data_IF_267864112230
#
_entry.id   IF_267864112230
#
_cell.length_a   1.000
_cell.length_b   1.000
_cell.length_c   1.000
_cell.angle_alpha   90.00
_cell.angle_beta   90.00
_cell.angle_gamma   90.00
#
_symmetry.space_group_name_H-M   'P 1'
#
loop_
_entity.id
_entity.type
_entity.pdbx_description
1 polymer ?
#
# COMPACT_ATOMS: atom_id res chain seq x y z
N UNK A 1 59.72 8.93 -50.99
CA UNK A 1 59.76 9.19 -49.56
C UNK A 1 57.98 8.82 -49.41
N UNK A 2 57.74 7.49 -49.27
CA UNK A 2 56.43 6.81 -49.47
C UNK A 2 55.66 7.35 -47.79
N UNK A 3 54.46 8.12 -48.04
CA UNK A 3 54.19 8.72 -46.97
C UNK A 3 53.13 7.22 -46.28
N UNK A 4 53.78 6.79 -44.96
CA UNK A 4 53.43 5.61 -44.38
C UNK A 4 52.36 5.53 -43.71
N UNK A 5 50.78 5.20 -44.93
CA UNK A 5 49.75 4.74 -43.36
C UNK A 5 49.33 5.01 -42.51
N UNK A 6 48.25 6.17 -42.35
CA UNK A 6 48.11 6.05 -40.46
C UNK A 6 47.51 4.89 -40.40
N UNK A 7 47.91 4.43 -39.19
CA UNK A 7 47.19 3.07 -38.16
C UNK A 7 45.52 3.40 -38.00
N UNK A 8 44.82 2.47 -38.83
CA UNK A 8 43.29 2.80 -38.19
C UNK A 8 43.77 2.62 -36.67
N UNK A 9 41.59 2.91 -36.46
CA UNK A 9 41.23 2.78 -34.94
C UNK A 9 41.52 1.55 -34.28
N UNK A 10 41.39 0.34 -35.16
CA UNK A 10 40.80 -1.52 -34.11
C UNK A 10 43.30 -1.52 -34.26
N UNK A 11 43.63 -0.95 -35.30
CA UNK A 11 45.19 -1.59 -35.34
C UNK A 11 45.98 -0.13 -34.08
N UNK A 12 45.17 0.97 -33.74
CA UNK A 12 45.33 1.48 -32.80
C UNK A 12 45.25 1.08 -31.20
N UNK A 13 43.59 0.59 -30.81
CA UNK A 13 43.85 -0.51 -29.99
C UNK A 13 44.11 -1.53 -29.65
N UNK A 14 45.35 -2.38 -30.64
CA UNK A 14 45.62 -3.24 -30.74
C UNK A 14 47.26 -3.00 -29.96
N UNK A 15 47.50 -1.83 -30.99
CA UNK A 15 49.20 -1.16 -30.12
C UNK A 15 48.97 -1.10 -28.69
N UNK A 16 47.55 -0.15 -28.57
CA UNK A 16 47.83 0.14 -27.08
C UNK A 16 47.14 -0.81 -26.25
N UNK A 17 46.46 -1.87 -25.99
CA UNK A 17 46.30 -2.97 -25.46
C UNK A 17 47.97 -4.00 -25.15
N UNK A 18 48.77 -3.99 -26.50
CA UNK A 18 50.09 -4.54 -26.35
C UNK A 18 51.12 -3.54 -25.31
N UNK A 19 50.98 -2.99 -25.00
CA UNK A 19 51.61 -2.09 -24.01
C UNK A 19 51.29 -2.73 -23.01
N UNK A 20 49.26 -2.92 -22.40
CA UNK A 20 49.45 -3.32 -20.93
C UNK A 20 50.20 -4.84 -20.84
N UNK A 21 49.57 -5.70 -22.21
CA UNK A 21 49.99 -7.01 -22.17
C UNK A 21 51.61 -7.47 -21.72
N UNK A 22 52.73 -6.53 -22.40
CA UNK A 22 54.22 -6.54 -22.32
C UNK A 22 54.11 -6.17 -21.26
N UNK A 23 53.87 -5.27 -20.75
CA UNK A 23 54.54 -4.58 -19.19
C UNK A 23 53.57 -4.89 -18.09
N UNK A 24 52.93 -5.63 -18.16
CA UNK A 24 51.93 -6.35 -17.41
C UNK A 24 51.71 -4.69 -15.46
N UNK A 25 51.69 -3.73 -16.42
CA UNK A 25 51.85 -3.05 -14.89
C UNK A 25 50.34 -2.17 -15.11
N UNK A 26 50.24 -1.08 -14.36
CA UNK A 26 49.34 0.19 -13.87
C UNK A 26 49.67 1.45 -14.48
N UNK A 27 49.05 2.35 -15.26
CA UNK A 27 49.87 3.49 -15.92
C UNK A 27 48.23 4.31 -15.74
N UNK A 28 49.07 5.43 -15.20
CA UNK A 28 48.08 6.37 -15.88
C UNK A 28 48.06 6.72 -16.84
N UNK A 29 47.01 7.62 -17.14
CA UNK A 29 46.80 8.49 -18.55
C UNK A 29 48.38 9.40 -18.74
N UNK A 30 48.86 10.21 -18.45
CA UNK A 30 49.56 10.90 -18.67
C UNK A 30 51.09 9.89 -19.13
N UNK A 31 51.28 8.92 -18.34
CA UNK A 31 51.88 7.46 -18.41
C UNK A 31 51.71 7.04 -20.01
N UNK A 32 50.51 6.62 -19.86
CA UNK A 32 49.93 5.90 -21.50
C UNK A 32 50.10 7.55 -22.69
N UNK A 33 49.84 8.61 -22.55
CA UNK A 33 50.27 9.44 -23.46
C UNK A 33 51.83 9.69 -23.96
N UNK A 34 52.38 8.76 -23.10
CA UNK A 34 54.22 9.12 -23.12
C UNK A 34 54.37 7.99 -24.14
N UNK A 35 53.96 6.89 -23.48
CA UNK A 35 54.49 5.31 -24.30
C UNK A 35 53.34 5.17 -25.50
N UNK A 36 52.61 5.26 -26.02
CA UNK A 36 51.18 5.35 -27.18
C UNK A 36 52.15 5.69 -27.86
N UNK A 37 52.71 6.83 -28.56
CA UNK A 37 53.24 7.62 -29.98
C UNK A 37 54.03 6.58 -30.02
N UNK A 38 55.44 5.99 -28.88
CA UNK A 38 56.34 4.84 -29.12
C UNK A 38 56.02 3.69 -29.79
N UNK A 39 54.60 3.50 -29.80
CA UNK A 39 53.90 1.79 -30.43
C UNK A 39 53.35 2.86 -31.67
N UNK A 40 53.39 4.09 -31.94
CA UNK A 40 52.75 4.60 -33.46
C UNK A 40 51.28 5.22 -33.16
N UNK A 41 51.02 5.43 -31.96
CA UNK A 41 49.27 5.77 -31.97
C UNK A 41 49.56 7.28 -31.80
N UNK A 42 48.76 7.79 -32.35
CA UNK A 42 49.32 9.45 -32.46
C UNK A 42 49.04 9.66 -31.34
N UNK A 43 49.31 10.88 -30.45
CA UNK A 43 49.21 11.30 -28.94
C UNK A 43 47.40 11.63 -28.74
N UNK A 44 47.28 12.86 -29.57
CA UNK A 44 46.33 13.25 -29.11
C UNK A 44 44.65 12.17 -29.29
N UNK A 45 45.22 10.55 -29.87
CA UNK A 45 44.24 9.99 -30.10
C UNK A 45 44.24 8.85 -29.06
N UNK A 46 45.30 9.21 -28.24
CA UNK A 46 45.21 8.19 -26.46
C UNK A 46 44.28 8.07 -25.83
N UNK A 47 43.97 9.26 -25.97
CA UNK A 47 42.86 9.25 -24.40
C UNK A 47 41.80 8.45 -25.09
N UNK A 48 41.27 8.68 -25.95
CA UNK A 48 39.79 8.41 -26.84
C UNK A 48 40.21 6.85 -27.15
N UNK A 49 41.03 6.31 -27.64
CA UNK A 49 41.58 4.72 -27.94
C UNK A 49 41.64 4.22 -26.48
N UNK A 50 42.04 4.57 -25.33
CA UNK A 50 41.71 4.13 -24.38
C UNK A 50 40.46 3.91 -23.87
N UNK A 51 39.90 4.91 -23.65
CA UNK A 51 38.32 5.01 -23.19
C UNK A 51 37.48 4.15 -24.35
N UNK A 52 38.38 4.19 -25.12
CA UNK A 52 37.09 2.86 -26.33
C UNK A 52 37.54 1.43 -25.50
N UNK A 53 38.94 1.09 -25.04
CA UNK A 53 38.76 -0.07 -24.63
C UNK A 53 38.40 -0.44 -23.01
N UNK A 54 38.41 0.92 -22.66
CA UNK A 54 37.48 0.55 -21.09
C UNK A 54 36.14 0.53 -21.61
N UNK A 55 35.49 1.01 -22.30
CA UNK A 55 34.11 0.85 -22.76
C UNK A 55 33.72 -0.29 -23.30
N UNK A 56 34.76 -1.39 -23.94
CA UNK A 56 34.80 -2.51 -24.15
C UNK A 56 35.29 -3.45 -23.47
N UNK A 57 35.17 -3.18 -22.01
CA UNK A 57 35.90 -4.08 -20.72
C UNK A 57 37.42 -4.92 -21.18
N UNK A 58 37.73 -4.83 -22.63
CA UNK A 58 39.07 -4.77 -22.50
C UNK A 58 40.45 -4.43 -21.68
N UNK A 59 39.91 -2.69 -21.42
CA UNK A 59 41.06 -2.38 -20.39
C UNK A 59 40.48 -2.12 -19.16
N UNK A 60 40.80 -2.02 -17.41
CA UNK A 60 40.13 -2.03 -16.62
C UNK A 60 40.75 -0.42 -16.28
N UNK A 61 39.85 0.11 -15.43
CA UNK A 61 40.23 1.71 -14.78
C UNK A 61 39.72 1.19 -13.47
N UNK A 62 39.99 2.30 -12.53
CA UNK A 62 39.91 2.58 -10.94
C UNK A 62 40.11 3.39 -10.73
N UNK A 63 39.82 4.12 -10.03
CA UNK A 63 40.02 5.84 -9.39
C UNK A 63 40.61 5.44 -7.61
N UNK A 64 42.22 5.33 -7.70
CA UNK A 64 42.52 5.28 -6.10
C UNK A 64 42.93 6.42 -6.23
N UNK A 65 42.50 7.06 -4.87
CA UNK A 65 42.69 8.49 -4.21
C UNK A 65 42.35 9.42 -5.05
N UNK A 66 43.49 10.38 -5.72
CA UNK A 66 43.05 11.15 -6.75
C UNK A 66 43.54 11.02 -8.23
N UNK A 67 44.08 10.22 -8.27
CA UNK A 67 44.45 9.25 -9.48
C UNK A 67 43.57 7.96 -10.28
N UNK A 68 43.68 8.02 -11.58
CA UNK A 68 42.88 6.86 -12.41
C UNK A 68 44.18 5.87 -12.63
N UNK A 69 43.82 4.63 -12.39
CA UNK A 69 45.00 3.92 -13.16
C UNK A 69 44.29 3.08 -14.11
N UNK A 70 45.09 2.97 -14.88
CA UNK A 70 44.42 1.65 -16.05
C UNK A 70 45.52 0.76 -15.86
N UNK A 71 44.72 -0.52 -16.02
CA UNK A 71 45.58 -1.83 -16.17
C UNK A 71 44.99 -2.71 -17.39
N UNK A 72 45.56 -3.65 -18.20
CA UNK A 72 45.00 -4.77 -18.48
C UNK A 72 46.09 -6.44 -18.31
N UNK A 73 45.62 -7.10 -17.51
CA UNK A 73 46.13 -8.45 -17.99
C UNK A 73 45.54 -9.58 -19.02
N UNK A 74 46.86 -10.37 -19.57
CA UNK A 74 46.17 -11.07 -20.40
C UNK A 74 45.32 -12.56 -20.49
N UNK A 75 45.54 -12.66 -18.78
CA UNK A 75 43.99 -13.54 -18.15
C UNK A 75 43.20 -12.61 -17.62
N UNK A 76 42.57 -11.31 -18.07
CA UNK A 76 41.63 -10.81 -17.55
C UNK A 76 40.15 -10.77 -17.95
N UNK A 77 40.37 -11.39 -19.91
CA UNK A 77 39.33 -11.48 -20.65
C UNK A 77 38.78 -13.07 -20.03
N UNK A 78 39.67 -13.70 -19.86
CA UNK A 78 39.44 -15.14 -19.29
C UNK A 78 38.91 -15.54 -18.47
N UNK A 79 38.89 -14.52 -17.34
CA UNK A 79 38.65 -14.69 -15.96
C UNK A 79 37.02 -14.05 -15.65
N UNK A 80 36.91 -13.09 -16.81
CA UNK A 80 35.98 -12.27 -16.63
C UNK A 80 34.93 -13.62 -17.19
N UNK A 81 35.07 -13.64 -18.09
CA UNK A 81 33.98 -14.78 -19.20
C UNK A 81 34.11 -15.86 -18.24
N UNK A 82 34.58 -16.31 -17.47
CA UNK A 82 34.57 -17.63 -16.69
C UNK A 82 33.83 -17.41 -15.12
N UNK A 83 34.06 -15.88 -14.56
CA UNK A 83 33.23 -15.48 -13.66
C UNK A 83 31.58 -15.47 -14.24
N UNK A 84 31.20 -14.36 -15.15
CA UNK A 84 30.03 -14.55 -15.92
C UNK A 84 29.29 -16.20 -16.70
N UNK A 85 30.03 -16.87 -16.56
CA UNK A 85 29.52 -18.05 -17.09
C UNK A 85 29.84 -18.57 -15.42
N UNK A 86 30.29 -19.44 -14.41
CA UNK A 86 29.62 -19.46 -13.00
C UNK A 86 28.52 -18.51 -12.45
N UNK A 87 28.89 -17.43 -12.89
CA UNK A 87 27.32 -16.58 -12.11
C UNK A 87 26.00 -17.28 -12.75
N UNK A 88 26.04 -16.83 -14.37
CA UNK A 88 24.69 -17.22 -15.33
C UNK A 88 24.43 -19.06 -14.84
N UNK A 89 25.36 -19.63 -14.59
CA UNK A 89 24.65 -21.28 -14.33
C UNK A 89 24.66 -21.35 -13.07
N UNK A 90 24.92 -20.70 -11.73
CA UNK A 90 23.95 -20.50 -10.34
C UNK A 90 23.05 -19.74 -10.57
N UNK A 91 22.98 -18.82 -11.36
CA UNK A 91 21.30 -18.21 -11.39
C UNK A 91 20.18 -18.95 -12.56
N UNK A 92 20.79 -20.00 -13.25
CA UNK A 92 20.17 -20.90 -14.29
C UNK A 92 19.71 -21.66 -13.38
N UNK A 93 20.79 -22.23 -12.58
CA UNK A 93 20.30 -23.24 -11.52
C UNK A 93 19.05 -22.74 -10.05
N UNK A 94 19.12 -22.05 -9.86
CA UNK A 94 18.52 -21.13 -8.82
C UNK A 94 17.34 -21.16 -9.32
N UNK A 95 16.93 -20.76 -10.63
CA UNK A 95 15.88 -20.46 -11.70
C UNK A 95 14.75 -21.28 -11.40
N UNK A 96 15.82 -23.00 -12.39
CA UNK A 96 15.14 -24.17 -12.16
C UNK A 96 14.33 -24.22 -10.88
N UNK A 97 15.36 -24.33 -9.85
CA UNK A 97 14.62 -25.00 -8.89
C UNK A 97 13.46 -24.29 -8.03
N UNK A 98 13.63 -22.95 -8.12
CA UNK A 98 12.51 -22.19 -7.85
C UNK A 98 11.56 -22.62 -8.59
N UNK A 99 11.35 -22.53 -10.25
CA UNK A 99 10.39 -22.67 -11.00
C UNK A 99 9.71 -24.49 -10.65
N UNK A 100 10.43 -25.31 -10.63
CA UNK A 100 10.12 -26.65 -10.04
C UNK A 100 9.45 -26.83 -8.88
N UNK A 101 9.80 -25.76 -7.95
CA UNK A 101 8.73 -25.34 -6.61
C UNK A 101 7.61 -25.00 -6.39
N UNK A 102 7.59 -23.87 -7.28
CA UNK A 102 6.32 -23.05 -7.98
C UNK A 102 5.17 -23.77 -8.55
N UNK A 103 5.71 -24.71 -9.36
CA UNK A 103 4.90 -26.20 -10.15
C UNK A 103 4.73 -26.59 -9.18
N UNK A 104 4.96 -27.48 -8.34
CA UNK A 104 4.43 -28.08 -7.18
C UNK A 104 3.60 -27.71 -6.62
N UNK A 105 4.00 -26.41 -5.86
CA UNK A 105 2.76 -25.45 -5.18
C UNK A 105 1.29 -25.26 -6.24
N UNK A 106 1.55 -24.66 -7.41
CA UNK A 106 0.37 -24.22 -8.45
C UNK A 106 -0.65 -25.97 -8.08
N UNK A 107 -0.02 -27.04 -8.66
CA UNK A 107 -0.44 -28.42 -8.68
C UNK A 107 -0.85 -28.68 -6.90
N UNK A 108 -0.33 -28.32 -6.36
CA UNK A 108 -1.00 -28.21 -5.04
C UNK A 108 -1.96 -27.86 -4.45
N UNK A 109 -2.25 -26.76 -4.75
CA UNK A 109 -2.90 -25.54 -4.90
C UNK A 109 -4.59 -25.91 -6.07
N UNK A 110 -4.42 -26.53 -7.00
CA UNK A 110 -5.45 -26.73 -7.87
C UNK A 110 -5.85 -28.11 -7.46
N UNK A 111 -5.68 -29.00 -6.82
CA UNK A 111 -5.70 -30.23 -5.95
C UNK A 111 -7.18 -29.69 -5.42
N UNK A 112 -8.32 -29.63 -5.44
CA UNK A 112 -9.73 -29.72 -4.67
C UNK A 112 -10.05 -28.14 -4.98
N UNK A 113 -9.49 -27.70 -6.24
CA UNK A 113 -10.09 -25.99 -7.21
C UNK A 113 -9.89 -26.32 -8.60
N UNK A 114 -10.13 -27.93 -8.90
CA UNK A 114 -10.29 -27.87 -9.98
C UNK A 114 -11.40 -27.28 -10.90
N UNK A 115 -10.82 -26.63 -12.08
CA UNK A 115 -12.22 -25.55 -13.16
C UNK A 115 -13.37 -26.72 -13.30
N UNK A 116 -14.41 -26.63 -12.59
CA UNK A 116 -15.11 -27.33 -13.34
C UNK A 116 -16.69 -26.60 -13.15
N UNK A 117 -17.52 -26.98 -14.06
CA UNK A 117 -19.00 -26.39 -14.04
C UNK A 117 -19.39 -26.09 -12.98
N UNK A 118 -19.83 -27.06 -12.20
CA UNK A 118 -20.30 -27.13 -10.68
C UNK A 118 -19.48 -26.44 -9.76
N UNK A 119 -18.12 -25.84 -9.54
CA UNK A 119 -17.30 -24.84 -9.03
C UNK A 119 -17.85 -23.52 -9.32
N UNK A 120 -17.84 -22.99 -10.57
CA UNK A 120 -18.42 -21.63 -11.14
C UNK A 120 -19.61 -22.03 -10.95
N UNK A 121 -20.70 -22.57 -10.96
CA UNK A 121 -21.96 -22.21 -10.50
C UNK A 121 -21.94 -21.81 -9.18
N UNK A 122 -21.30 -23.11 -7.86
CA UNK A 122 -21.14 -22.95 -6.52
C UNK A 122 -20.75 -21.24 -6.54
N UNK A 123 -19.41 -20.81 -6.76
CA UNK A 123 -18.77 -19.37 -6.84
C UNK A 123 -20.09 -18.08 -6.92
N UNK A 124 -20.85 -18.39 -8.19
CA UNK A 124 -21.63 -17.38 -8.40
C UNK A 124 -23.20 -17.17 -7.69
N UNK A 125 -23.10 -18.73 -7.16
CA UNK A 125 -24.17 -18.95 -6.15
C UNK A 125 -23.71 -18.47 -4.61
N UNK A 126 -22.58 -18.49 -4.23
CA UNK A 126 -21.85 -18.39 -2.97
C UNK A 126 -21.91 -16.32 -2.98
N UNK A 127 -21.70 -15.91 -4.14
CA UNK A 127 -21.42 -14.38 -4.30
C UNK A 127 -22.90 -13.88 -4.84
N UNK A 128 -24.34 -14.10 -5.36
CA UNK A 128 -24.98 -13.78 -4.89
C UNK A 128 -25.89 -13.92 -3.09
N UNK A 129 -25.54 -14.86 -2.81
CA UNK A 129 -25.96 -15.51 -1.61
C UNK A 129 -25.21 -14.28 -0.15
N UNK A 130 -24.38 -14.00 -0.76
CA UNK A 130 -23.50 -12.85 -0.16
C UNK A 130 -24.08 -11.59 0.09
N UNK A 131 -24.20 -10.84 -1.26
CA UNK A 131 -24.78 -9.94 -1.80
C UNK A 131 -25.94 -9.48 -1.17
N UNK A 132 -27.27 -10.74 -1.23
CA UNK A 132 -28.78 -10.97 -0.35
C UNK A 132 -28.82 -10.74 1.07
N UNK A 133 -27.55 -11.70 1.66
CA UNK A 133 -27.37 -11.41 3.18
C UNK A 133 -26.61 -10.05 3.11
N UNK A 134 -25.98 -9.42 2.76
CA UNK A 134 -25.49 -7.90 2.97
C UNK A 134 -26.81 -6.71 2.93
N UNK A 135 -27.49 -7.06 1.66
CA UNK A 135 -29.30 -6.18 1.72
C UNK A 135 -29.85 -6.54 2.85
N UNK A 136 -29.47 -7.97 2.98
CA UNK A 136 -30.62 -8.01 4.21
C UNK A 136 -30.62 -7.56 5.70
N UNK A 137 -29.35 -7.92 5.91
CA UNK A 137 -28.28 -7.00 7.17
C UNK A 137 -28.38 -5.70 7.06
N UNK A 138 -28.66 -5.34 6.17
CA UNK A 138 -28.82 -3.95 6.30
C UNK A 138 -30.32 -2.88 6.42
N UNK A 139 -30.98 -3.68 5.62
CA UNK A 139 -32.71 -3.89 5.78
C UNK A 139 -32.34 -4.20 7.34
N UNK A 140 -32.30 -5.05 7.96
CA UNK A 140 -32.34 -5.40 9.42
C UNK A 140 -32.19 -4.20 10.00
N UNK A 141 -30.61 -3.13 9.47
CA UNK A 141 -30.20 -2.47 10.61
C UNK A 141 -30.97 -1.32 10.90
N UNK A 142 -31.80 -0.80 9.51
CA UNK A 142 -33.23 0.14 9.58
C UNK A 142 -33.92 -0.01 10.50
N UNK A 143 -34.83 -1.44 10.88
CA UNK A 143 -35.78 -1.70 11.88
C UNK A 143 -35.72 -1.74 13.24
N UNK A 144 -33.85 -1.43 13.23
CA UNK A 144 -33.21 -1.77 15.23
C UNK A 144 -34.15 -0.90 15.65
N UNK A 145 -34.48 0.63 15.59
CA UNK A 145 -35.62 1.22 16.85
C UNK A 145 -37.02 0.63 16.52
N UNK A 146 -37.80 -0.48 15.82
CA UNK A 146 -38.81 -0.93 15.94
C UNK A 146 -38.64 -2.18 16.72
N UNK A 147 -37.90 -2.27 17.77
CA UNK A 147 -38.16 -3.64 18.80
C UNK A 147 -39.35 -3.50 19.31
N UNK A 148 -39.85 -5.09 19.50
CA UNK A 148 -41.07 -5.15 19.74
C UNK A 148 -41.13 -5.34 21.17
N UNK A 149 -40.25 -5.09 22.15
CA UNK A 149 -39.67 -5.36 23.48
C UNK A 149 -39.29 -3.96 24.23
N UNK A 150 -38.82 -2.97 23.42
CA UNK A 150 -38.98 -1.67 23.18
C UNK A 150 -40.20 -1.00 23.09
N UNK A 151 -41.27 -1.26 22.37
CA UNK A 151 -42.43 -0.65 21.90
C UNK A 151 -43.12 -0.93 22.86
N UNK A 152 -43.35 -2.75 23.69
CA UNK A 152 -44.12 -2.96 24.40
C UNK A 152 -44.08 -2.33 25.88
N UNK A 153 -42.62 -1.93 26.15
CA UNK A 153 -42.33 -1.16 27.70
C UNK A 153 -42.28 -0.15 27.05
N UNK A 154 -43.00 0.99 26.22
CA UNK A 154 -43.02 1.96 25.93
C UNK A 154 -44.63 2.12 26.21
N UNK A 155 -45.62 1.05 26.02
CA UNK A 155 -47.12 1.00 26.25
C UNK A 155 -47.21 0.67 27.81
N UNK A 156 -46.37 0.42 28.36
CA UNK A 156 -46.55 0.42 29.90
C UNK A 156 -46.47 1.44 30.21
N UNK A 157 -45.31 2.20 29.75
CA UNK A 157 -45.10 2.66 30.58
C UNK A 157 -45.92 4.40 30.52
N UNK A 158 -46.09 4.00 29.34
CA UNK A 158 -47.84 5.48 28.70
C UNK A 158 -48.70 5.38 29.67
N UNK A 159 -49.38 3.81 30.09
CA UNK A 159 -50.50 3.19 30.72
C UNK A 159 -50.07 4.18 32.60
N UNK A 160 -48.13 3.51 32.69
CA UNK A 160 -48.83 4.55 33.98
C UNK A 160 -48.53 5.81 34.15
N UNK A 161 -48.08 6.42 33.07
CA UNK A 161 -47.80 8.09 33.04
C UNK A 161 -49.19 8.65 33.23
N UNK A 162 -50.65 7.85 32.06
CA UNK A 162 -51.38 8.55 31.82
C UNK A 162 -52.72 8.07 33.50
N UNK A 163 -51.93 6.89 33.77
CA UNK A 163 -52.83 7.17 34.97
C UNK A 163 -52.25 7.64 36.17
N UNK A 164 -50.95 8.60 36.30
CA UNK A 164 -50.70 8.85 37.19
C UNK A 164 -50.84 10.59 36.51
N UNK A 165 -50.93 10.96 35.67
CA UNK A 165 -51.38 12.45 35.41
C UNK A 165 -52.67 12.56 35.75
N UNK A 166 -53.27 11.70 35.85
CA UNK A 166 -55.44 11.56 36.07
C UNK A 166 -55.10 11.99 37.28
N UNK A 167 -54.35 10.83 38.02
CA UNK A 167 -54.32 10.77 39.53
C UNK A 167 -53.86 12.02 39.98
N UNK A 168 -53.02 13.01 39.37
CA UNK A 168 -52.25 14.67 40.23
C UNK A 168 -53.89 15.18 39.69
N UNK A 169 -54.11 15.28 38.55
CA UNK A 169 -55.58 15.83 38.25
C UNK A 169 -56.38 15.64 39.29
N UNK A 170 -57.38 14.51 39.61
CA UNK A 170 -58.05 14.70 40.84
C UNK A 170 -57.43 15.24 42.27
N UNK A 171 -56.52 14.72 42.11
CA UNK A 171 -55.73 15.71 43.56
C UNK A 171 -55.82 17.36 43.56
N UNK A 172 -55.59 17.63 42.54
CA UNK A 172 -55.80 19.46 42.40
C UNK A 172 -57.00 19.58 42.32
N UNK A 173 -57.75 19.60 41.74
CA UNK A 173 -59.69 19.09 41.88
C UNK A 173 -59.84 18.82 43.23
N UNK A 174 -59.37 18.14 44.12
CA UNK A 174 -59.84 17.47 45.01
C UNK A 174 -59.27 19.12 46.13
N UNK A 175 -58.09 19.65 45.86
CA UNK A 175 -57.18 20.29 46.75
C UNK A 175 -58.09 21.76 46.36
N UNK A 176 -58.52 22.07 45.49
CA UNK A 176 -59.14 23.28 44.76
C UNK A 176 -60.19 23.03 45.60
N UNK A 177 -60.84 22.18 45.59
CA UNK A 177 -62.42 21.98 46.26
C UNK A 177 -62.38 22.05 47.81
N UNK A 178 -61.52 21.68 48.34
CA UNK A 178 -61.20 21.58 50.00
C UNK A 178 -60.80 22.92 50.15
N UNK A 179 -59.62 23.39 49.68
CA UNK A 179 -59.23 25.00 50.12
C UNK A 179 -60.63 26.14 49.64
N UNK A 180 -61.71 26.32 48.55
CA UNK A 180 -62.51 26.96 48.35
C UNK A 180 -64.03 26.57 49.36
N UNK A 181 -63.50 25.19 50.29
CA UNK A 181 -64.16 25.65 51.20
C UNK A 181 -64.32 25.75 52.88
N UNK A 182 -63.03 25.51 52.89
CA UNK A 182 -62.13 25.65 54.03
C UNK A 182 -61.93 27.05 54.26
N UNK A 183 -61.86 27.74 53.32
CA UNK A 183 -60.86 29.15 53.16
C UNK A 183 -62.15 29.87 52.35
N UNK A 184 -63.15 30.31 52.56
CA UNK A 184 -64.31 31.07 51.83
C UNK A 184 -63.67 32.54 51.55
N UNK A 185 -63.41 33.16 52.55
CA UNK A 185 -62.32 34.46 52.95
C UNK A 185 -61.59 34.64 51.87
N UNK A 186 -60.56 33.66 51.30
CA UNK A 186 -59.48 33.41 50.42
C UNK A 186 -60.00 33.29 48.87
N UNK A 187 -60.99 33.05 48.82
CA UNK A 187 -61.58 32.61 47.40
C UNK A 187 -60.78 33.43 46.26
N UNK A 188 -60.60 34.56 45.91
CA UNK A 188 -60.04 35.58 45.13
C UNK A 188 -58.39 35.12 44.83
N UNK A 189 -58.02 35.24 45.86
CA UNK A 189 -56.43 35.11 46.24
C UNK A 189 -55.76 33.58 45.94
N UNK A 190 -57.06 32.70 46.17
CA UNK A 190 -56.59 31.61 45.80
C UNK A 190 -56.39 30.72 44.18
N UNK A 191 -57.60 31.83 43.39
CA UNK A 191 -58.20 31.76 42.34
C UNK A 191 -56.87 32.65 41.17
N UNK A 192 -56.27 33.27 41.88
CA UNK A 192 -55.38 33.74 40.70
C UNK A 192 -54.19 33.08 41.14
N UNK A 193 -53.81 32.63 42.50
CA UNK A 193 -52.86 31.23 42.67
C UNK A 193 -52.54 30.43 41.75
N UNK A 194 -53.95 29.75 41.29
CA UNK A 194 -54.52 28.44 40.49
C UNK A 194 -53.74 29.37 39.17
N UNK A 195 -54.30 30.33 38.39
CA UNK A 195 -54.09 30.94 37.43
C UNK A 195 -52.49 31.37 37.11
N UNK A 196 -51.74 31.82 38.15
CA UNK A 196 -50.22 32.05 38.16
C UNK A 196 -49.51 30.81 38.10
N UNK A 197 -50.22 29.51 38.92
CA UNK A 197 -49.59 28.55 39.12
C UNK A 197 -49.33 27.59 37.59
N UNK A 198 -50.15 28.02 36.58
CA UNK A 198 -51.10 27.67 35.22
C UNK A 198 -51.99 26.31 35.33
N UNK A 199 -52.63 26.36 36.39
CA UNK A 199 -54.02 25.80 36.27
C UNK A 199 -55.14 26.45 35.78
N UNK A 200 -55.16 25.97 34.61
CA UNK A 200 -56.50 26.97 33.45
C UNK A 200 -57.52 25.93 33.66
N UNK A 201 -58.29 26.97 33.33
CA UNK A 201 -59.99 26.22 32.90
C UNK A 201 -60.30 24.70 32.22
N UNK A 202 -59.07 24.95 31.22
CA UNK A 202 -58.57 23.68 30.26
C UNK A 202 -57.61 22.43 30.79
N UNK A 203 -57.63 22.70 32.00
CA UNK A 203 -57.36 21.49 32.71
C UNK A 203 -58.18 20.42 32.98
N UNK A 204 -57.77 19.30 32.17
CA UNK A 204 -59.01 17.88 32.49
C UNK A 204 -58.28 16.95 32.52
N UNK A 205 -58.49 15.84 32.18
CA UNK A 205 -58.32 14.54 32.17
C UNK A 205 -57.88 14.13 30.86
N UNK A 206 -56.87 13.42 31.19
CA UNK A 206 -55.99 12.35 29.97
C UNK A 206 -57.12 11.71 29.42
N UNK A 207 -57.53 11.53 28.10
CA UNK A 207 -58.64 10.73 27.60
C UNK A 207 -57.53 9.59 27.43
#
# INVERSE_FOLDING_TARGET
MSKKRGLSLEEKREQMLQIFYESQGFFLLKELEKMGPKKGVISQSVKDVIQSLVDDDLVLKDKIGTSVYFWSLPSCAGNQLRNTYKKLESDLTSSKKRYAELAEQRDSLKRGREESDEREAALEELKATELEHKRLKDELASYADNDPAALEAMKLAIEVAHSAANRWTDNIFTLQQWCSTTFPQAKEQLEHLYKEAGITEDLDYLP
#
